data_IF_693172115471
#
_entry.id   IF_693172115471
#
_cell.length_a   1.000
_cell.length_b   1.000
_cell.length_c   1.000
_cell.angle_alpha   90.00
_cell.angle_beta   90.00
_cell.angle_gamma   90.00
#
_symmetry.space_group_name_H-M   'P 1'
#
loop_
_entity.id
_entity.type
_entity.pdbx_description
1 polymer ?
#
# COMPACT_ATOMS: atom_id res chain seq x y z
N UNK A 1 4.01 7.72 -37.65
CA UNK A 1 4.88 7.43 -38.37
C UNK A 1 5.73 6.55 -37.08
N UNK A 2 6.40 5.31 -37.56
CA UNK A 2 7.05 4.68 -36.96
C UNK A 2 8.52 4.99 -36.89
N UNK A 3 9.11 5.24 -35.94
CA UNK A 3 11.05 4.90 -36.09
C UNK A 3 11.05 4.04 -35.01
N UNK A 4 11.77 3.41 -35.45
CA UNK A 4 12.15 2.06 -34.60
C UNK A 4 13.97 2.60 -33.83
N UNK A 5 13.91 2.99 -32.83
CA UNK A 5 15.28 2.68 -31.80
C UNK A 5 15.97 2.08 -32.64
N UNK A 6 17.09 1.66 -32.94
CA UNK A 6 18.12 0.44 -33.32
C UNK A 6 18.98 0.54 -32.07
N UNK A 7 18.98 -0.60 -31.26
CA UNK A 7 20.15 -1.00 -30.90
C UNK A 7 21.06 -1.23 -31.20
N UNK A 8 22.20 -0.50 -30.28
CA UNK A 8 23.78 -0.20 -31.08
C UNK A 8 24.42 -0.76 -29.77
N UNK A 9 24.95 -1.65 -29.54
CA UNK A 9 25.95 -2.47 -28.63
C UNK A 9 26.88 -1.53 -28.64
N UNK A 10 27.42 -0.97 -27.67
CA UNK A 10 28.82 -0.14 -27.55
C UNK A 10 29.36 -0.43 -26.33
N UNK A 11 30.23 -2.09 -26.81
CA UNK A 11 31.08 -2.30 -25.87
C UNK A 11 32.05 -1.42 -25.74
N UNK A 12 32.16 -0.59 -24.70
CA UNK A 12 33.58 -0.11 -23.80
C UNK A 12 33.88 -0.59 -22.52
N UNK A 13 35.02 -1.19 -22.95
CA UNK A 13 35.49 -1.48 -21.37
C UNK A 13 36.40 -0.45 -21.87
N UNK A 14 36.92 0.39 -20.36
CA UNK A 14 37.62 1.40 -20.13
C UNK A 14 37.12 1.83 -18.44
N UNK A 15 38.26 1.58 -17.57
CA UNK A 15 37.98 2.59 -16.92
C UNK A 15 37.81 3.83 -16.72
N UNK A 16 36.79 4.47 -16.60
CA UNK A 16 36.45 6.33 -15.80
C UNK A 16 35.71 6.06 -14.46
N UNK A 17 36.66 7.11 -13.96
CA UNK A 17 35.96 7.08 -12.79
C UNK A 17 34.22 7.47 -12.82
N UNK A 18 33.89 7.29 -11.55
CA UNK A 18 32.56 7.27 -11.12
C UNK A 18 32.41 8.65 -11.08
N UNK A 19 32.05 9.71 -12.04
CA UNK A 19 31.03 11.02 -11.74
C UNK A 19 29.64 10.72 -12.47
N UNK A 20 28.54 11.67 -11.42
CA UNK A 20 27.64 11.93 -11.22
C UNK A 20 26.22 11.18 -11.53
N UNK A 21 25.51 11.39 -10.09
CA UNK A 21 24.16 10.94 -10.02
C UNK A 21 24.08 11.05 -8.83
N UNK A 22 23.99 11.92 -8.09
CA UNK A 22 23.32 12.20 -6.95
C UNK A 22 21.77 12.73 -7.13
N UNK A 23 21.14 11.42 -6.77
CA UNK A 23 19.50 11.72 -6.01
C UNK A 23 19.15 11.47 -4.53
N UNK A 24 19.23 12.44 -4.47
CA UNK A 24 18.82 12.81 -3.39
C UNK A 24 17.56 12.68 -2.58
N UNK A 25 17.50 12.14 -1.33
CA UNK A 25 16.72 11.39 -0.50
C UNK A 25 15.05 11.19 -1.21
N UNK A 26 14.43 10.12 -1.63
CA UNK A 26 13.56 9.64 -1.13
C UNK A 26 13.52 8.10 -0.25
N UNK A 27 13.27 8.08 1.17
CA UNK A 27 13.70 7.05 1.94
C UNK A 27 12.23 6.36 1.61
N UNK A 28 12.21 5.07 0.68
CA UNK A 28 11.17 4.03 0.18
C UNK A 28 11.48 3.13 1.60
N UNK A 29 10.64 3.35 1.85
CA UNK A 29 10.34 2.36 3.18
C UNK A 29 9.64 0.95 2.40
N UNK A 30 10.31 -0.30 2.86
CA UNK A 30 10.06 -1.19 2.54
C UNK A 30 8.55 -1.31 2.61
N UNK A 31 7.72 -1.42 1.69
CA UNK A 31 6.21 -1.44 1.79
C UNK A 31 6.30 -3.39 1.75
N UNK A 32 6.17 -4.12 3.40
CA UNK A 32 5.91 -5.26 3.05
C UNK A 32 4.70 -5.54 2.67
N UNK A 33 4.21 -6.52 1.45
CA UNK A 33 3.23 -6.98 1.71
C UNK A 33 2.73 -8.24 2.59
N UNK A 34 2.17 -7.69 3.16
CA UNK A 34 1.99 -8.93 4.49
C UNK A 34 0.06 -9.11 4.35
N UNK A 35 -0.10 -10.48 3.89
CA UNK A 35 -1.24 -10.87 4.77
C UNK A 35 -1.86 -10.73 6.19
N UNK A 36 -2.77 -9.36 5.90
CA UNK A 36 -3.54 -9.75 7.66
C UNK A 36 -4.13 -10.78 7.50
N UNK A 37 -4.06 -11.76 8.95
CA UNK A 37 -4.68 -12.59 9.54
C UNK A 37 -5.68 -12.04 10.67
N UNK A 38 -6.83 -12.89 11.02
CA UNK A 38 -7.99 -12.61 11.86
C UNK A 38 -6.83 -12.47 13.40
N UNK A 39 -6.12 -13.57 13.59
CA UNK A 39 -5.60 -13.15 14.83
C UNK A 39 -4.64 -12.23 14.69
N UNK A 40 -4.31 -11.54 14.03
CA UNK A 40 -3.72 -10.29 14.11
C UNK A 40 -4.01 -9.18 14.52
N UNK A 41 -4.91 -8.79 13.63
CA UNK A 41 -6.07 -7.43 13.63
C UNK A 41 -7.21 -7.68 14.02
N UNK A 42 -7.87 -7.02 14.86
CA UNK A 42 -8.95 -7.26 15.78
C UNK A 42 -10.11 -6.57 14.48
N UNK A 43 -9.87 -5.69 13.83
CA UNK A 43 -10.58 -4.83 12.89
C UNK A 43 -10.83 -6.38 11.23
N UNK A 44 -10.25 -6.75 11.60
CA UNK A 44 -10.00 -7.90 9.89
C UNK A 44 -11.26 -8.42 9.74
N UNK A 45 -12.10 -8.74 11.13
CA UNK A 45 -13.41 -9.71 10.75
C UNK A 45 -14.36 -8.94 9.94
N UNK A 46 -14.12 -7.37 10.25
CA UNK A 46 -15.22 -6.42 9.65
C UNK A 46 -14.50 -5.70 8.51
N UNK A 47 -13.02 -5.96 8.11
CA UNK A 47 -12.70 -5.63 7.05
C UNK A 47 -13.16 -6.48 5.53
N UNK A 48 -13.07 -8.15 6.42
CA UNK A 48 -13.57 -8.79 5.28
C UNK A 48 -15.15 -8.91 5.24
N UNK A 49 -15.89 -8.57 6.15
CA UNK A 49 -17.10 -8.22 5.64
C UNK A 49 -17.67 -6.99 4.68
N UNK A 50 -17.14 -6.38 4.99
CA UNK A 50 -17.09 -4.83 4.16
C UNK A 50 -16.45 -4.76 3.08
N UNK A 51 -15.74 -5.16 2.44
CA UNK A 51 -14.75 -5.12 1.28
C UNK A 51 -14.20 -6.62 1.49
N UNK A 52 -14.08 -7.09 -0.39
CA UNK A 52 -14.15 -8.48 -0.76
C UNK A 52 -12.14 -8.32 -0.65
N UNK A 53 -11.45 -9.20 0.58
CA UNK A 53 -10.16 -8.65 0.88
C UNK A 53 -9.50 -10.08 -0.44
N UNK A 54 -9.87 -11.01 -1.23
CA UNK A 54 -10.09 -11.81 -1.46
C UNK A 54 -9.13 -11.57 -2.73
N UNK A 55 -9.60 -10.13 -3.73
CA UNK A 55 -9.13 -9.92 -5.01
C UNK A 55 -7.85 -8.62 -4.61
N UNK A 56 -7.89 -8.39 -2.80
CA UNK A 56 -7.14 -7.04 -2.80
C UNK A 56 -5.52 -7.60 -2.51
N UNK A 57 -4.68 -6.36 -2.61
CA UNK A 57 -3.12 -6.70 -2.31
C UNK A 57 -3.79 -5.55 -0.97
N UNK A 58 -2.95 -5.94 0.44
CA UNK A 58 -3.09 -5.47 1.05
C UNK A 58 -1.40 -4.32 1.93
N UNK A 59 -1.64 -3.36 2.14
CA UNK A 59 -0.15 -3.03 2.18
C UNK A 59 -0.51 -1.92 3.32
N UNK A 60 -0.04 -2.45 4.33
CA UNK A 60 0.01 -1.40 5.84
C UNK A 60 1.08 -0.17 5.59
N UNK A 61 0.73 0.79 5.47
CA UNK A 61 1.47 1.89 5.45
C UNK A 61 1.77 2.61 6.75
N UNK A 62 0.96 2.57 7.97
CA UNK A 62 1.41 2.70 8.88
C UNK A 62 0.90 1.60 10.22
N UNK A 63 1.46 1.36 10.71
CA UNK A 63 1.09 0.37 12.20
C UNK A 63 1.85 1.49 13.76
N UNK A 64 1.29 1.78 14.43
CA UNK A 64 2.04 2.47 15.31
C UNK A 64 0.72 2.40 16.79
N UNK A 65 1.44 2.93 17.96
CA UNK A 65 0.70 2.90 18.99
C UNK A 65 -1.02 3.18 19.03
N UNK A 66 -0.71 3.99 18.04
CA UNK A 66 -2.16 5.27 18.33
C UNK A 66 -2.90 4.90 17.09
N UNK A 67 -2.34 4.26 16.00
CA UNK A 67 -3.22 4.25 15.03
C UNK A 67 -2.87 2.73 13.46
N UNK A 68 -3.58 2.31 13.20
CA UNK A 68 -3.24 1.78 12.14
C UNK A 68 -3.82 1.93 11.27
N UNK A 69 -2.69 1.93 9.26
CA UNK A 69 -3.78 2.76 8.16
C UNK A 69 -3.60 1.59 7.12
N UNK A 70 -4.25 1.21 6.56
CA UNK A 70 -4.00 -0.27 5.63
C UNK A 70 -4.49 0.51 4.11
N UNK A 71 -3.97 0.25 3.05
CA UNK A 71 -4.37 0.43 1.64
C UNK A 71 -4.55 -0.65 1.16
N UNK A 72 -5.64 -0.94 0.28
CA UNK A 72 -6.26 -1.82 -0.50
C UNK A 72 -5.88 -1.38 -2.11
N UNK A 73 -5.24 -2.68 -2.66
CA UNK A 73 -5.36 -2.74 -4.09
C UNK A 73 -5.32 -3.34 -4.80
N UNK A 74 -5.53 -3.34 -6.31
CA UNK A 74 -6.03 -4.20 -7.36
C UNK A 74 -4.99 -4.61 -7.23
N UNK A 75 -5.23 -6.20 -8.39
CA UNK A 75 -3.27 -6.87 -8.88
C UNK A 75 -2.84 -5.58 -9.65
N UNK A 76 -3.44 -4.66 -10.29
CA UNK A 76 -2.52 -3.59 -10.95
C UNK A 76 -2.24 -3.17 -10.19
N UNK A 77 -2.58 -2.74 -9.21
CA UNK A 77 -1.71 -1.57 -7.86
C UNK A 77 -2.76 -0.42 -8.07
N UNK A 78 -3.80 -0.46 -8.53
CA UNK A 78 -4.47 0.70 -8.31
C UNK A 78 -5.50 0.12 -7.04
N UNK A 79 -4.98 1.74 -5.92
CA UNK A 79 -5.72 2.05 -4.52
C UNK A 79 -7.25 2.07 -4.24
N UNK A 80 -8.21 0.94 -3.94
CA UNK A 80 -9.29 1.42 -4.17
C UNK A 80 -9.92 1.45 -2.28
N UNK A 81 -8.99 0.93 -1.58
CA UNK A 81 -9.66 1.64 -0.37
C UNK A 81 -8.49 1.58 0.81
N UNK A 82 -8.89 2.47 1.64
CA UNK A 82 -8.43 2.95 2.85
C UNK A 82 -8.56 2.49 3.89
N UNK A 83 -8.42 2.18 4.94
CA UNK A 83 -8.97 1.64 6.62
C UNK A 83 -7.73 2.65 7.10
N UNK A 84 -8.43 2.90 8.38
CA UNK A 84 -7.97 3.64 9.45
C UNK A 84 -8.50 3.03 10.66
N UNK A 85 -7.99 2.36 11.35
CA UNK A 85 -8.04 2.00 12.77
C UNK A 85 -7.20 2.68 13.61
N UNK A 86 -8.46 3.46 14.81
CA UNK A 86 -7.63 4.06 15.68
C UNK A 86 -7.73 3.13 16.93
N UNK A 87 -6.57 3.25 17.23
CA UNK A 87 -6.73 2.15 18.71
C UNK A 87 -7.03 1.77 20.27
N UNK A 88 -6.94 3.50 20.08
CA UNK A 88 -7.47 3.73 21.55
C UNK A 88 -9.04 3.64 21.61
N UNK A 89 -9.99 4.22 20.71
CA UNK A 89 -11.38 4.24 20.72
C UNK A 89 -11.82 2.82 19.88
N UNK A 90 -10.86 2.11 19.60
CA UNK A 90 -11.47 0.98 18.87
C UNK A 90 -12.40 1.50 17.23
N UNK A 91 -11.99 2.86 17.02
CA UNK A 91 -12.39 3.31 15.80
C UNK A 91 -12.14 2.62 14.63
N UNK A 92 -13.05 2.00 13.27
CA UNK A 92 -12.60 2.00 12.58
C UNK A 92 -13.28 2.26 11.16
N UNK A 93 -12.50 3.19 10.60
CA UNK A 93 -12.93 3.56 9.06
C UNK A 93 -12.43 3.32 7.66
N UNK A 94 -13.48 2.72 6.84
CA UNK A 94 -13.39 2.34 5.91
C UNK A 94 -13.54 3.38 4.57
N UNK A 95 -12.88 3.56 3.84
CA UNK A 95 -12.98 4.63 3.14
C UNK A 95 -12.63 3.96 1.50
N UNK A 96 -13.89 4.05 0.63
CA UNK A 96 -13.57 3.95 -0.87
C UNK A 96 -13.11 4.89 -1.42
N UNK A 97 -11.95 4.96 -2.36
CA UNK A 97 -11.18 6.15 -2.76
C UNK A 97 -11.56 6.55 -4.06
N UNK A 98 -12.32 5.85 -4.87
CA UNK A 98 -13.29 6.55 -5.59
C UNK A 98 -14.42 7.53 -5.08
N UNK A 99 -15.41 6.70 -5.67
CA UNK A 99 -16.87 7.78 -5.59
C UNK A 99 -17.69 7.56 -4.43
N UNK A 100 -17.92 6.45 -3.53
CA UNK A 100 -18.59 6.58 -2.47
C UNK A 100 -18.12 6.67 -1.14
N UNK A 101 -16.38 7.21 -0.97
CA UNK A 101 -15.89 8.05 -0.05
C UNK A 101 -16.36 7.10 1.36
N UNK A 102 -16.27 7.87 2.64
CA UNK A 102 -16.57 6.82 3.85
C UNK A 102 -17.80 5.45 3.59
N UNK A 103 -17.30 4.45 3.74
CA UNK A 103 -18.36 3.63 3.94
C UNK A 103 -18.56 2.53 4.83
N UNK A 104 -17.56 2.84 5.66
CA UNK A 104 -17.66 1.97 7.73
C UNK A 104 -16.95 3.13 8.80
N UNK A 105 -17.84 3.55 9.25
CA UNK A 105 -17.14 4.63 10.47
C UNK A 105 -17.42 4.62 12.03
N UNK A 106 -16.96 3.16 12.98
CA UNK A 106 -17.98 2.65 13.86
C UNK A 106 -17.12 2.22 14.89
N UNK A 107 -17.07 2.64 16.27
CA UNK A 107 -16.56 1.67 16.88
C UNK A 107 -17.09 0.18 17.00
N UNK A 108 -15.53 -0.24 17.06
CA UNK A 108 -15.54 -2.14 16.44
C UNK A 108 -14.94 -2.60 18.22
N UNK A 109 -16.05 -3.49 18.61
CA UNK A 109 -15.75 -4.27 20.07
C UNK A 109 -14.35 -5.12 19.93
N UNK A 110 -13.58 -4.93 21.20
CA UNK A 110 -12.31 -5.75 20.99
C UNK A 110 -13.14 -7.35 21.29
N UNK A 111 -12.92 -7.83 20.15
CA UNK A 111 -13.10 -9.69 20.44
C UNK A 111 -12.03 -10.00 21.04
#
# INVERSE_FOLDING_TARGET
MKQRIILLCLLIAGLTACDEGQIDGQKYTEESKQALTADQFQEYHILNQTIDLQNLTQIIVEDNASKRVILFETELGEEIYKSIYIKETSRLKIIHLGEKGLIFNETIMKG
#
